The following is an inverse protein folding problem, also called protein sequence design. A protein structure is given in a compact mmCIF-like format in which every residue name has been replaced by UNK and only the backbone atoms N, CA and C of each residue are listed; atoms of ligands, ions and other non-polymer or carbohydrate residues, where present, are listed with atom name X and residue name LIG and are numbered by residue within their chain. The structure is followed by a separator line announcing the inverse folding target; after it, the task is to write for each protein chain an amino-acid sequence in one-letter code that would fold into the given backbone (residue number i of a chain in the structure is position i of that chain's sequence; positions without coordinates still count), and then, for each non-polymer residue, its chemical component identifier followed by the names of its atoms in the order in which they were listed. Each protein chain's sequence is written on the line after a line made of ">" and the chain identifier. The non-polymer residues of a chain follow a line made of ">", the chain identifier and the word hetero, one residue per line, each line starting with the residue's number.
data_IF_873319366688
#
_entry.id   IF_873319366688
#
_cell.length_a   1.000
_cell.length_b   1.000
_cell.length_c   1.000
_cell.angle_alpha   90.00
_cell.angle_beta   90.00
_cell.angle_gamma   90.00
#
_symmetry.space_group_name_H-M   'P 1'
#
loop_
_entity.id
_entity.type
_entity.pdbx_description
1 polymer ?
#
# COMPACT_ATOMS: atom_id res chain seq x y z
N UNK A 1 -10.53 25.71 -27.75
CA UNK A 1 -9.94 24.66 -28.10
C UNK A 1 -9.57 24.61 -26.73
N UNK A 2 -9.87 23.40 -25.91
CA UNK A 2 -8.66 22.66 -25.10
C UNK A 2 -8.11 21.47 -25.86
N UNK A 3 -6.91 22.13 -25.42
CA UNK A 3 -6.08 21.19 -25.38
C UNK A 3 -6.05 20.12 -24.57
N UNK A 4 -6.42 18.50 -25.99
CA UNK A 4 -6.29 17.23 -24.99
C UNK A 4 -4.95 16.91 -24.34
N UNK A 5 -5.35 16.69 -23.06
CA UNK A 5 -4.19 16.66 -22.57
C UNK A 5 -3.76 15.09 -22.73
N UNK A 6 -2.47 15.28 -23.17
CA UNK A 6 -2.00 14.07 -23.36
C UNK A 6 -1.51 12.68 -22.12
N UNK A 7 -1.64 11.97 -21.55
CA UNK A 7 -1.12 11.27 -20.26
C UNK A 7 0.32 10.74 -21.28
N UNK A 8 0.60 11.41 -20.89
CA UNK A 8 2.71 10.76 -21.07
C UNK A 8 3.58 10.57 -19.64
N UNK A 9 3.30 9.47 -19.33
CA UNK A 9 4.26 8.18 -18.55
C UNK A 9 5.55 8.82 -18.36
N UNK A 10 6.80 8.57 -17.42
CA UNK A 10 8.06 8.43 -17.35
C UNK A 10 8.57 7.02 -17.82
N UNK A 11 9.52 7.17 -19.05
CA UNK A 11 10.25 5.25 -19.10
C UNK A 11 10.54 4.68 -17.66
N UNK A 12 10.09 3.58 -17.66
CA UNK A 12 11.24 3.10 -16.02
C UNK A 12 12.65 3.05 -17.02
N UNK A 13 13.50 3.22 -16.49
CA UNK A 13 15.16 2.44 -17.02
C UNK A 13 15.56 1.99 -15.57
N UNK A 14 15.72 0.98 -15.55
CA UNK A 14 16.44 0.81 -13.91
C UNK A 14 17.60 0.85 -14.21
N UNK A 15 18.57 0.45 -12.98
CA UNK A 15 19.76 1.32 -12.58
C UNK A 15 20.40 -1.11 -13.26
N UNK A 16 21.35 -0.29 -14.18
CA UNK A 16 21.99 -1.36 -15.15
C UNK A 16 23.26 -2.35 -14.08
N UNK A 17 23.26 -1.68 -12.69
CA UNK A 17 24.70 -2.11 -12.16
C UNK A 17 23.90 -2.64 -10.83
N UNK A 18 22.40 -2.56 -10.52
CA UNK A 18 21.34 -3.57 -9.28
C UNK A 18 20.45 -4.68 -10.22
N UNK A 19 20.68 -5.72 -10.75
CA UNK A 19 20.11 -6.57 -11.70
C UNK A 19 19.66 -7.46 -10.70
N UNK A 20 18.24 -7.54 -11.07
CA UNK A 20 17.10 -8.82 -10.75
C UNK A 20 16.50 -8.29 -9.63
N UNK A 21 15.05 -8.94 -9.01
CA UNK A 21 14.49 -8.38 -8.39
C UNK A 21 14.74 -8.46 -6.92
N UNK A 22 15.39 -9.10 -6.17
CA UNK A 22 15.85 -9.49 -4.98
C UNK A 22 16.25 -8.12 -4.77
N UNK A 23 17.45 -7.59 -5.61
CA UNK A 23 18.64 -6.51 -5.58
C UNK A 23 17.92 -5.31 -5.42
N UNK A 24 16.78 -5.22 -6.18
CA UNK A 24 15.88 -4.11 -6.69
C UNK A 24 14.75 -3.63 -5.86
N UNK A 25 14.68 -4.85 -4.43
CA UNK A 25 13.41 -4.97 -3.64
C UNK A 25 14.46 -4.69 -2.29
N UNK A 26 15.76 -5.28 -2.11
CA UNK A 26 16.42 -5.05 -0.86
C UNK A 26 17.42 -3.92 -0.91
N UNK A 27 17.64 -3.35 -1.73
CA UNK A 27 18.65 -2.22 -1.68
C UNK A 27 18.31 -0.84 -1.21
N UNK A 28 17.03 -0.35 -2.00
CA UNK A 28 16.06 0.69 -1.70
C UNK A 28 15.54 0.58 -0.22
N UNK A 29 14.96 -0.30 0.13
CA UNK A 29 14.68 -0.59 1.33
C UNK A 29 15.42 -0.19 2.23
N UNK A 30 16.74 -0.86 2.28
CA UNK A 30 17.61 -1.30 3.61
C UNK A 30 18.99 -0.43 3.39
N UNK A 31 19.61 -0.17 2.12
CA UNK A 31 20.82 0.55 2.26
C UNK A 31 20.75 2.07 1.40
N UNK A 32 20.00 2.14 0.78
CA UNK A 32 19.62 3.81 0.26
C UNK A 32 19.26 4.92 1.30
N UNK A 33 20.26 5.44 1.36
CA UNK A 33 19.77 6.26 2.41
C UNK A 33 19.11 7.48 1.85
N UNK A 34 18.08 8.23 2.42
CA UNK A 34 17.62 9.44 1.88
C UNK A 34 16.92 10.31 3.25
N UNK A 35 17.14 11.38 2.77
CA UNK A 35 16.88 12.46 4.19
C UNK A 35 15.49 12.46 4.40
N UNK A 36 15.06 12.30 5.90
CA UNK A 36 14.40 12.15 6.83
C UNK A 36 13.16 13.10 6.49
N UNK A 37 11.92 13.00 6.53
CA UNK A 37 10.67 13.95 6.17
C UNK A 37 10.34 14.28 7.96
N UNK A 38 10.51 15.58 8.14
CA UNK A 38 9.16 16.32 9.74
C UNK A 38 7.99 15.56 9.35
N UNK A 39 7.30 14.86 9.99
CA UNK A 39 5.71 15.18 10.23
C UNK A 39 5.11 15.58 11.66
N UNK A 40 4.02 16.19 11.05
CA UNK A 40 3.30 16.44 12.77
C UNK A 40 1.93 15.31 12.80
N UNK A 41 2.61 14.56 13.60
CA UNK A 41 1.55 13.44 14.17
C UNK A 41 0.42 14.10 14.68
N UNK A 42 -0.68 13.00 14.26
CA UNK A 42 -1.98 13.10 15.32
C UNK A 42 -2.89 11.97 15.17
N UNK A 43 -3.70 11.79 16.51
CA UNK A 43 -4.31 10.53 16.83
C UNK A 43 -5.56 10.59 16.34
N UNK A 44 -6.13 9.59 15.37
CA UNK A 44 -7.45 9.91 15.67
C UNK A 44 -8.36 8.46 16.06
N UNK A 45 -9.10 8.76 16.51
CA UNK A 45 -10.86 7.84 17.04
C UNK A 45 -10.90 7.04 15.89
N UNK A 46 -10.97 5.73 15.50
CA UNK A 46 -11.44 4.92 14.79
C UNK A 46 -13.17 4.76 15.37
N UNK A 47 -14.30 4.62 14.12
CA UNK A 47 -15.52 3.96 14.63
C UNK A 47 -15.67 3.57 15.58
N UNK A 48 -14.77 2.34 16.00
CA UNK A 48 -15.01 1.28 17.09
C UNK A 48 -13.97 1.90 18.34
N UNK A 49 -14.06 3.20 18.84
CA UNK A 49 -13.24 3.92 19.58
C UNK A 49 -11.67 2.98 19.84
N UNK A 50 -11.05 2.52 18.92
CA UNK A 50 -9.68 2.80 19.06
C UNK A 50 -9.12 3.37 18.14
N UNK A 51 -7.87 3.52 17.87
CA UNK A 51 -7.18 4.55 17.96
C UNK A 51 -5.87 4.46 17.04
N UNK A 52 -5.76 5.13 15.73
CA UNK A 52 -4.41 4.92 14.70
C UNK A 52 -3.53 6.57 14.95
N UNK A 53 -2.30 6.38 14.64
CA UNK A 53 -1.31 7.45 14.45
C UNK A 53 -1.61 7.87 12.87
N UNK A 54 -1.65 9.16 12.62
CA UNK A 54 -1.40 10.10 11.49
C UNK A 54 -0.33 11.13 11.09
N UNK A 55 0.33 10.97 10.51
CA UNK A 55 1.39 11.38 10.12
C UNK A 55 1.02 12.71 8.92
N UNK A 56 1.07 13.59 9.49
CA UNK A 56 0.70 14.89 8.17
C UNK A 56 2.26 15.63 7.70
N UNK A 57 3.06 15.80 6.48
CA UNK A 57 3.41 16.26 5.84
C UNK A 57 2.96 17.73 5.82
N UNK A 58 3.95 18.83 5.67
CA UNK A 58 3.94 20.26 5.18
C UNK A 58 3.43 20.35 4.24
N UNK A 59 2.92 21.62 3.62
CA UNK A 59 2.52 22.00 2.30
C UNK A 59 1.29 23.48 2.23
N UNK A 60 1.07 23.93 1.25
CA UNK A 60 0.33 24.58 0.95
C UNK A 60 -0.96 24.73 1.15
N UNK A 61 -1.60 25.22 1.75
CA UNK A 61 -3.46 25.72 1.62
C UNK A 61 -3.93 25.41 0.51
N UNK A 62 -5.14 24.74 0.35
CA UNK A 62 -5.90 24.62 -0.89
C UNK A 62 -5.01 23.67 -1.95
N UNK A 63 -4.04 23.24 -1.93
CA UNK A 63 -3.09 22.37 -3.34
C UNK A 63 -3.94 20.73 -2.71
N UNK A 64 -3.34 19.87 -3.50
CA UNK A 64 -3.93 18.34 -3.70
C UNK A 64 -3.16 17.68 -2.37
N UNK A 65 -3.94 17.22 -1.46
CA UNK A 65 -3.48 16.19 -0.39
C UNK A 65 -3.59 14.89 -0.97
N UNK A 66 -2.45 14.12 -0.95
CA UNK A 66 -2.27 13.36 -1.32
C UNK A 66 -2.22 11.92 0.28
N UNK A 67 -2.82 10.86 0.16
CA UNK A 67 -2.73 9.71 1.09
C UNK A 67 -1.98 8.39 0.42
N UNK A 68 -1.39 8.28 1.76
CA UNK A 68 -0.67 7.20 1.71
C UNK A 68 -1.24 5.86 2.16
N UNK A 69 -1.42 4.73 1.82
CA UNK A 69 -1.47 3.52 2.87
C UNK A 69 -0.66 2.61 2.81
N UNK A 70 0.49 2.55 3.63
CA UNK A 70 1.70 1.81 3.52
C UNK A 70 1.46 0.69 3.39
N UNK A 71 2.43 -0.42 3.05
CA UNK A 71 2.69 -1.66 3.06
C UNK A 71 2.82 -2.68 4.38
N UNK A 72 2.68 -4.22 4.15
CA UNK A 72 3.03 -5.06 5.84
C UNK A 72 4.23 -4.43 6.22
N UNK A 73 3.40 -3.69 7.90
CA UNK A 73 4.87 -3.47 8.83
C UNK A 73 5.30 -1.91 8.30
N UNK A 74 5.21 -1.32 7.24
CA UNK A 74 5.37 -0.57 6.78
C UNK A 74 4.84 0.85 7.87
N UNK A 75 5.29 2.13 7.51
CA UNK A 75 5.24 3.47 7.98
C UNK A 75 5.43 4.52 7.29
N UNK A 76 5.03 6.13 7.66
CA UNK A 76 5.40 7.23 6.76
C UNK A 76 6.90 7.23 6.54
N UNK A 77 7.82 6.76 7.48
CA UNK A 77 9.56 6.60 7.61
C UNK A 77 9.66 5.47 6.08
N UNK A 78 8.82 4.18 5.66
CA UNK A 78 9.11 3.69 4.66
C UNK A 78 10.11 4.62 3.64
N UNK A 79 10.61 3.95 2.30
CA UNK A 79 11.74 4.67 1.75
C UNK A 79 10.64 5.10 0.09
N UNK A 80 9.76 4.18 0.23
CA UNK A 80 8.39 5.05 -0.59
C UNK A 80 7.76 6.36 -0.24
N UNK A 81 7.96 6.38 0.92
CA UNK A 81 6.64 7.73 1.58
C UNK A 81 8.02 8.42 1.70
N UNK A 82 8.91 8.21 1.95
CA UNK A 82 10.03 9.72 1.91
C UNK A 82 9.93 10.10 0.35
N UNK A 83 10.41 9.00 -0.10
CA UNK A 83 10.39 9.45 -1.87
C UNK A 83 9.14 10.02 -2.60
N UNK A 84 7.91 9.36 -1.90
CA UNK A 84 6.76 10.37 -2.79
C UNK A 84 6.64 12.26 -2.18
N UNK A 85 6.88 11.53 -0.78
CA UNK A 85 6.52 12.90 -0.53
C UNK A 85 7.49 14.34 -0.54
N UNK A 86 9.17 14.09 -0.56
CA UNK A 86 9.92 14.56 -1.14
C UNK A 86 9.46 15.62 -2.19
N UNK A 87 9.17 14.51 -3.38
CA UNK A 87 8.32 15.01 -4.57
C UNK A 87 6.90 15.79 -4.34
N UNK A 88 6.32 15.73 -3.45
CA UNK A 88 4.73 15.97 -3.35
C UNK A 88 5.05 17.17 -2.87
N UNK A 89 6.12 17.56 -1.89
CA UNK A 89 6.39 18.86 -1.15
C UNK A 89 7.29 20.03 -2.04
N UNK A 90 7.38 19.37 -3.05
CA UNK A 90 8.62 20.65 -4.04
C UNK A 90 6.90 20.78 -5.08
N UNK A 91 6.23 19.98 -4.95
CA UNK A 91 5.19 20.59 -6.29
C UNK A 91 3.91 21.67 -4.63
N UNK A 92 4.36 21.61 -4.09
CA UNK A 92 3.27 22.51 -2.74
C UNK A 92 2.37 21.86 -2.37
N UNK A 93 2.17 20.23 -2.89
CA UNK A 93 1.55 19.53 -2.28
C UNK A 93 1.19 19.35 -0.48
N UNK A 94 0.31 18.89 -0.38
CA UNK A 94 0.42 18.14 1.16
C UNK A 94 0.64 16.42 0.96
N UNK A 95 1.07 15.80 2.16
CA UNK A 95 1.00 14.37 2.23
C UNK A 95 -0.06 13.71 3.63
N UNK A 96 -0.49 12.78 3.46
CA UNK A 96 -0.82 12.23 4.70
C UNK A 96 -0.33 10.82 4.79
N UNK A 97 -0.12 10.13 5.84
CA UNK A 97 0.42 8.62 6.47
C UNK A 97 -0.59 8.27 7.47
N UNK A 98 -1.69 7.70 7.14
CA UNK A 98 -2.53 7.04 8.32
C UNK A 98 -1.98 5.51 8.12
N UNK A 99 -1.49 5.53 9.42
CA UNK A 99 -0.84 4.06 9.80
C UNK A 99 -2.03 3.34 10.20
N UNK A 100 -1.59 2.14 9.39
CA UNK A 100 -2.47 0.50 9.80
C UNK A 100 -2.80 0.80 11.26
N UNK A 101 -3.79 -0.22 11.81
CA UNK A 101 -3.78 -0.36 13.18
C UNK A 101 -2.24 -1.28 13.82
N UNK A 102 -1.99 -0.85 15.11
CA UNK A 102 -0.74 -1.42 15.55
C UNK A 102 0.72 -0.93 14.63
N UNK A 103 0.54 -0.40 13.57
CA UNK A 103 1.46 0.60 13.26
C UNK A 103 1.33 2.19 13.70
N UNK A 104 2.90 2.43 12.91
CA UNK A 104 3.10 3.87 13.62
C UNK A 104 3.45 4.50 15.19
N UNK A 105 3.86 3.25 16.15
CA UNK A 105 3.78 3.00 17.44
C UNK A 105 2.79 3.42 18.16
N UNK A 106 1.60 3.48 17.45
CA UNK A 106 0.47 4.07 18.26
C UNK A 106 -0.20 2.42 18.79
N UNK A 107 -0.64 2.22 20.07
CA UNK A 107 -0.96 1.37 21.01
C UNK A 107 -2.55 1.28 20.38
N UNK A 108 -3.05 -0.03 19.58
CA UNK A 108 -4.53 -0.38 19.88
C UNK A 108 -4.76 -1.27 20.85
N UNK A 109 -5.92 -0.93 21.46
CA UNK A 109 -6.41 -1.39 22.32
C UNK A 109 -7.39 -2.42 22.28
N UNK A 110 -8.11 -2.83 21.26
CA UNK A 110 -9.30 -3.67 20.53
C UNK A 110 -8.27 -4.80 20.30
N UNK A 111 -8.48 -5.70 20.26
CA UNK A 111 -8.11 -7.13 19.20
C UNK A 111 -7.79 -7.26 18.30
N UNK A 112 -8.61 -6.54 17.40
CA UNK A 112 -8.92 -6.44 15.76
C UNK A 112 -7.38 -5.97 15.19
N UNK A 113 -6.86 -5.48 14.57
CA UNK A 113 -5.16 -5.61 13.76
C UNK A 113 -5.89 -5.14 12.65
N UNK A 114 -4.90 -4.66 11.43
CA UNK A 114 -4.76 -4.56 10.34
C UNK A 114 -4.59 -6.14 9.12
N UNK A 115 -5.53 -5.99 7.81
CA UNK A 115 -5.32 -7.34 6.97
C UNK A 115 -4.97 -6.81 5.68
N UNK A 116 -5.18 -7.11 4.70
CA UNK A 116 -4.63 -6.90 3.50
C UNK A 116 -6.04 -6.77 2.83
N UNK A 117 -7.47 -6.57 2.84
CA UNK A 117 -8.55 -6.25 2.25
C UNK A 117 -9.25 -5.54 3.62
N UNK A 118 -8.32 -4.36 4.16
CA UNK A 118 -9.27 -3.51 5.30
C UNK A 118 -9.68 -2.85 4.60
N UNK A 119 -10.50 -2.84 3.36
CA UNK A 119 -11.32 -1.24 2.35
C UNK A 119 -12.34 -1.01 3.26
N UNK A 120 -12.83 -1.07 4.44
CA UNK A 120 -13.61 -0.58 5.46
C UNK A 120 -12.93 0.45 6.33
N UNK A 121 -11.92 0.15 6.71
CA UNK A 121 -10.65 1.19 7.21
C UNK A 121 -10.18 2.08 6.36
N UNK A 122 -9.82 1.76 5.00
CA UNK A 122 -9.78 2.43 3.87
C UNK A 122 -11.14 3.72 3.60
N UNK A 123 -11.85 3.25 3.39
CA UNK A 123 -12.93 3.86 3.19
C UNK A 123 -13.58 5.05 4.37
N UNK A 124 -13.30 4.74 5.62
CA UNK A 124 -13.91 5.70 6.79
C UNK A 124 -12.44 7.00 6.63
N UNK A 125 -11.22 6.37 6.67
CA UNK A 125 -9.79 7.38 6.63
C UNK A 125 -10.33 8.26 5.40
N UNK A 126 -10.62 7.89 4.06
CA UNK A 126 -10.89 8.67 2.97
C UNK A 126 -12.15 9.66 3.05
N UNK A 127 -13.38 8.93 3.21
CA UNK A 127 -14.37 9.77 3.87
C UNK A 127 -14.28 11.17 4.81
N UNK A 128 -13.68 10.52 5.93
CA UNK A 128 -13.28 11.36 6.72
C UNK A 128 -12.37 12.69 6.74
N UNK A 129 -11.23 12.69 5.40
CA UNK A 129 -10.40 13.60 5.05
C UNK A 129 -11.51 14.34 3.86
N UNK A 130 -12.44 13.58 2.78
CA UNK A 130 -13.35 14.60 2.15
C UNK A 130 -14.26 15.43 2.76
N UNK A 131 -14.80 14.88 4.11
CA UNK A 131 -15.57 15.66 4.89
C UNK A 131 -14.87 16.61 5.39
N UNK A 132 -13.53 16.71 5.76
CA UNK A 132 -12.92 17.56 6.37
C UNK A 132 -12.01 18.51 5.69
N UNK A 133 -11.80 18.23 4.22
CA UNK A 133 -11.65 19.06 3.31
C UNK A 133 -12.10 19.05 2.05
N UNK A 134 -13.54 19.56 2.03
CA UNK A 134 -14.00 18.79 0.65
C UNK A 134 -13.96 19.71 -0.74
N UNK A 135 -13.15 20.88 -0.85
CA UNK A 135 -13.36 21.21 -1.74
C UNK A 135 -11.51 21.32 -2.16
N UNK A 136 -10.78 20.17 -1.43
CA UNK A 136 -9.13 19.94 -1.90
C UNK A 136 -9.18 18.68 -2.02
N UNK A 137 -8.64 18.47 -3.82
CA UNK A 137 -8.62 17.16 -4.68
C UNK A 137 -7.51 16.35 -3.77
N UNK A 138 -8.38 15.04 -3.63
CA UNK A 138 -7.95 14.34 -2.91
C UNK A 138 -7.72 13.07 -3.32
N UNK A 139 -6.44 12.31 -3.38
CA UNK A 139 -5.85 11.41 -3.93
C UNK A 139 -5.05 10.52 -3.47
N UNK A 140 -4.82 8.72 -3.43
CA UNK A 140 -5.03 7.85 -3.03
C UNK A 140 -3.84 7.41 -3.20
N UNK A 141 -2.67 6.46 -2.38
CA UNK A 141 -1.63 5.88 -3.04
C UNK A 141 -1.43 4.80 -1.97
N UNK A 142 -1.67 3.93 -2.75
CA UNK A 142 -1.39 2.45 -1.61
C UNK A 142 -0.01 1.61 -2.52
N UNK A 143 0.40 1.03 -1.82
CA UNK A 143 1.77 0.12 -1.30
C UNK A 143 1.81 -0.97 -0.78
N UNK A 144 1.89 -2.14 -1.77
CA UNK A 144 2.14 -3.27 -1.09
C UNK A 144 0.52 -4.41 -0.60
N UNK A 145 0.56 -3.90 0.44
CA UNK A 145 -0.65 -4.54 1.29
C UNK A 145 -1.30 -3.37 1.44
N UNK A 146 -0.85 -2.25 1.37
CA UNK A 146 -1.88 -0.54 1.73
C UNK A 146 -2.09 -0.59 0.05
N UNK A 147 -1.67 -1.51 -1.09
CA UNK A 147 -2.16 -0.90 -2.53
C UNK A 147 -3.23 -2.23 -2.77
N UNK A 148 -3.12 -3.42 -2.24
CA UNK A 148 -4.26 -4.43 -2.00
C UNK A 148 -5.91 -3.62 -1.37
N UNK A 149 -5.65 -3.34 -0.27
CA UNK A 149 -6.58 -2.81 0.21
C UNK A 149 -6.98 -1.35 -0.48
N UNK A 150 -6.49 -0.78 -1.52
CA UNK A 150 -6.87 0.90 -1.47
C UNK A 150 -7.70 0.14 -2.74
N UNK A 151 -7.00 -0.82 -3.70
CA UNK A 151 -7.88 -1.66 -5.04
C UNK A 151 -9.02 -2.20 -4.37
N UNK A 152 -9.12 -3.11 -3.00
CA UNK A 152 -10.40 -3.29 -2.73
C UNK A 152 -11.49 -2.68 -2.38
N UNK A 153 -11.11 -1.33 -1.89
CA UNK A 153 -11.59 -0.36 -1.77
C UNK A 153 -12.73 0.33 -2.68
N UNK A 154 -11.64 0.58 -4.04
CA UNK A 154 -12.01 1.19 -5.22
C UNK A 154 -12.60 0.25 -5.94
N UNK A 155 -13.15 -0.95 -5.75
CA UNK A 155 -13.31 -1.85 -6.93
C UNK A 155 -15.39 -2.17 -5.64
N UNK A 156 -14.88 -2.32 -4.62
CA UNK A 156 -16.13 -2.61 -3.83
C UNK A 156 -16.82 -1.55 -3.75
N UNK A 157 -16.54 0.23 -4.17
CA UNK A 157 -17.37 1.37 -4.00
C UNK A 157 -17.67 1.30 -5.70
N UNK A 158 -17.00 0.85 -6.31
CA UNK A 158 -17.11 1.21 -7.66
C UNK A 158 -17.00 3.19 -8.01
N UNK A 159 -18.81 3.58 -8.47
CA UNK A 159 -18.48 4.88 -8.97
C UNK A 159 -18.89 5.28 -7.87
N UNK A 160 -18.97 5.29 -7.16
CA UNK A 160 -19.51 6.18 -5.73
C UNK A 160 -17.89 6.51 -4.82
N UNK A 161 -16.73 6.01 -5.20
CA UNK A 161 -15.19 6.35 -5.31
C UNK A 161 -15.16 7.49 -5.53
N UNK A 162 -15.51 8.19 -6.78
CA UNK A 162 -15.37 9.44 -8.05
C UNK A 162 -15.43 10.92 -6.65
N UNK A 163 -16.50 10.22 -5.58
CA UNK A 163 -17.39 11.43 -5.19
C UNK A 163 -15.73 11.54 -3.89
N UNK A 164 -15.20 10.72 -3.83
CA UNK A 164 -14.26 10.84 -2.42
C UNK A 164 -12.92 11.39 -3.09
N UNK A 165 -12.33 10.67 -3.76
CA UNK A 165 -11.35 11.07 -4.49
C UNK A 165 -11.31 11.37 -6.15
N UNK A 166 -10.15 11.56 -6.63
CA UNK A 166 -9.98 11.91 -8.35
C UNK A 166 -9.32 10.93 -8.90
N UNK A 167 -8.22 10.07 -8.31
CA UNK A 167 -7.06 9.31 -8.70
C UNK A 167 -6.80 8.92 -7.95
N UNK A 168 -6.41 7.56 -8.17
CA UNK A 168 -5.76 6.50 -7.29
C UNK A 168 -4.26 6.06 -8.13
N UNK A 169 -3.10 5.22 -7.02
CA UNK A 169 -2.56 5.08 -7.63
C UNK A 169 -2.15 3.65 -6.45
N UNK A 170 -1.66 2.40 -7.03
CA UNK A 170 -1.45 0.94 -6.25
C UNK A 170 -0.48 0.94 -6.89
N UNK A 171 0.67 0.43 -6.25
CA UNK A 171 2.31 -0.26 -6.21
C UNK A 171 2.35 -1.58 -6.01
N UNK A 172 2.93 -2.03 -6.32
CA UNK A 172 3.70 -3.47 -6.46
C UNK A 172 2.26 -4.27 -4.81
N UNK A 173 1.01 -3.85 -6.05
CA UNK A 173 -0.17 -4.78 -4.50
C UNK A 173 -0.38 -6.24 -5.15
N UNK A 174 -0.42 -7.18 -3.99
CA UNK A 174 -0.83 -8.75 -3.87
C UNK A 174 -1.99 -8.75 -4.15
N UNK A 175 -2.64 -8.49 -5.54
CA UNK A 175 -3.95 -8.10 -5.89
C UNK A 175 -4.49 -9.75 -5.83
N UNK A 176 -3.57 -10.85 -5.84
CA UNK A 176 -3.80 -12.34 -5.30
C UNK A 176 -2.69 -12.64 -4.42
N UNK A 177 -3.74 -12.90 -2.85
CA UNK A 177 -3.08 -13.12 -1.67
C UNK A 177 -2.73 -14.28 -1.82
N UNK A 178 -2.82 -15.46 -2.28
CA UNK A 178 -2.91 -16.77 -2.51
C UNK A 178 -1.48 -16.67 -3.25
N UNK A 179 -1.15 -16.54 -4.16
CA UNK A 179 -0.02 -16.51 -5.08
C UNK A 179 1.15 -15.67 -4.74
N UNK A 180 0.79 -14.59 -3.98
CA UNK A 180 1.43 -13.81 -3.30
C UNK A 180 2.43 -14.58 -1.61
N UNK A 181 1.16 -14.93 -0.90
CA UNK A 181 1.93 -15.80 0.16
C UNK A 181 2.13 -17.30 0.03
N UNK A 182 2.25 -17.75 -0.98
CA UNK A 182 2.77 -18.73 -1.90
C UNK A 182 4.24 -18.79 -1.79
N UNK A 183 4.21 -17.97 -2.69
CA UNK A 183 5.52 -16.84 -3.73
C UNK A 183 6.28 -16.67 -2.46
N UNK A 184 5.82 -16.10 -0.95
CA UNK A 184 6.53 -15.68 0.03
C UNK A 184 7.47 -16.65 0.88
N UNK A 185 6.46 -17.73 0.85
CA UNK A 185 6.41 -19.04 1.81
C UNK A 185 7.37 -19.60 1.45
N UNK A 186 7.89 -19.72 0.05
CA UNK A 186 8.82 -20.97 -0.29
C UNK A 186 10.22 -20.37 -0.60
N UNK A 187 11.23 -20.97 -1.03
CA UNK A 187 12.89 -21.14 -1.18
C UNK A 187 13.15 -19.51 -0.74
N UNK A 188 14.17 -18.65 -1.33
CA UNK A 188 15.09 -17.99 -1.08
C UNK A 188 13.70 -16.78 -0.27
N UNK A 189 13.11 -16.41 -0.31
CA UNK A 189 11.55 -15.98 -0.16
C UNK A 189 11.60 -15.60 1.01
N UNK A 190 11.76 -17.10 1.50
CA UNK A 190 11.20 -16.91 3.16
C UNK A 190 12.26 -16.89 4.27
N UNK A 191 13.15 -17.29 3.49
CA UNK A 191 14.24 -16.63 4.19
C UNK A 191 14.86 -15.25 4.44
N UNK A 192 14.67 -14.36 3.27
CA UNK A 192 14.64 -12.92 3.22
C UNK A 192 14.05 -12.56 3.62
N UNK A 193 12.23 -12.90 3.54
CA UNK A 193 11.39 -11.75 3.73
C UNK A 193 10.51 -12.44 4.60
N UNK A 194 10.15 -13.34 4.35
CA UNK A 194 8.71 -14.03 5.16
C UNK A 194 9.16 -14.14 6.92
N UNK A 195 10.24 -14.41 7.05
CA UNK A 195 11.00 -14.34 8.25
C UNK A 195 10.86 -13.17 8.81
N UNK A 196 11.37 -11.90 8.51
CA UNK A 196 11.47 -10.61 8.78
C UNK A 196 9.92 -10.38 9.06
N UNK A 197 9.29 -10.20 8.15
CA UNK A 197 7.93 -10.47 8.67
C UNK A 197 7.16 -11.00 10.02
N UNK A 198 7.50 -12.10 9.67
CA UNK A 198 6.91 -12.63 11.17
C UNK A 198 7.32 -12.80 12.60
N UNK A 199 8.81 -12.20 12.51
CA UNK A 199 9.65 -11.51 13.77
C UNK A 199 8.55 -10.50 13.92
N UNK A 200 8.02 -9.37 13.14
CA UNK A 200 7.44 -8.52 13.81
C UNK A 200 6.25 -8.89 14.19
N UNK A 201 4.87 -9.12 12.82
CA UNK A 201 3.57 -9.97 12.76
C UNK A 201 3.61 -10.69 15.04
N UNK A 202 4.93 -11.25 14.83
CA UNK A 202 4.47 -12.42 16.30
C UNK A 202 4.19 -11.41 16.94
N UNK A 203 5.37 -10.28 17.58
CA UNK A 203 5.16 -9.48 18.56
C UNK A 203 3.96 -9.23 18.64
N UNK A 204 3.69 -8.31 17.42
CA UNK A 204 2.12 -7.68 17.85
C UNK A 204 0.85 -9.17 17.87
N UNK A 205 1.68 -9.44 17.52
CA UNK A 205 0.20 -10.76 17.98
C UNK A 205 0.26 -11.42 19.26
N UNK A 206 1.47 -11.31 20.02
CA UNK A 206 1.58 -11.38 21.68
C UNK A 206 1.04 -10.18 22.28
N UNK A 207 1.76 -9.17 21.75
CA UNK A 207 1.06 -8.04 22.60
C UNK A 207 -0.58 -8.04 22.63
N UNK A 208 -1.47 -8.38 21.33
CA UNK A 208 -2.32 -8.18 21.46
C UNK A 208 -3.13 -9.30 21.85
N UNK A 209 -2.75 -10.67 22.06
CA UNK A 209 -2.82 -11.52 23.41
C UNK A 209 -3.33 -11.44 24.43
N UNK A 210 -2.42 -10.46 24.79
CA UNK A 210 -2.21 -10.53 26.27
C UNK A 210 -3.36 -9.03 26.81
N UNK A 211 -4.38 -8.00 25.94
CA UNK A 211 -4.59 -7.24 25.59
C UNK A 211 -6.08 -8.27 25.95
N UNK A 212 -6.38 -8.93 25.18
CA UNK A 212 -7.42 -9.80 25.24
C UNK A 212 -7.44 -10.82 24.98
N UNK A 213 -7.89 -11.80 26.17
CA UNK A 213 -8.49 -13.46 26.32
C UNK A 213 -8.49 -13.77 25.04
N UNK A 214 -8.17 -14.21 23.45
CA UNK A 214 -9.05 -14.52 22.62
C UNK A 214 -8.64 -15.75 22.54
N UNK A 215 -9.62 -16.65 23.21
CA UNK A 215 -9.70 -18.31 23.24
C UNK A 215 -9.66 -19.33 22.23
N UNK A 216 -9.28 -18.32 20.86
CA UNK A 216 -9.71 -18.98 19.57
C UNK A 216 -7.92 -18.82 18.96
N UNK A 217 -6.96 -18.42 19.62
CA UNK A 217 -5.22 -18.25 19.61
C UNK A 217 -4.55 -18.65 20.35
N UNK A 218 -4.19 -19.72 20.14
CA UNK A 218 -2.61 -20.67 21.17
C UNK A 218 -1.27 -19.90 20.75
N UNK A 219 -0.89 -19.29 21.39
CA UNK A 219 0.15 -18.15 21.76
C UNK A 219 1.67 -19.25 21.57
N UNK A 220 1.38 -21.02 21.90
CA UNK A 220 2.31 -21.55 22.12
C UNK A 220 2.33 -22.38 20.43
N UNK A 221 1.41 -22.12 19.33
CA UNK A 221 1.38 -22.57 18.26
C UNK A 221 1.83 -21.66 17.49
N UNK A 222 1.11 -20.13 17.74
CA UNK A 222 1.69 -19.09 16.71
C UNK A 222 3.21 -18.46 17.29
N UNK A 223 3.95 -18.89 18.23
CA UNK A 223 5.11 -19.17 18.15
C UNK A 223 6.09 -20.03 17.52
N UNK A 224 5.14 -21.06 16.81
CA UNK A 224 6.00 -22.12 16.25
C UNK A 224 5.50 -21.93 14.49
N UNK A 225 4.37 -20.91 14.42
CA UNK A 225 4.84 -20.65 12.83
C UNK A 225 6.29 -19.83 12.04
N UNK A 226 5.98 -20.35 10.80
CA UNK A 226 7.42 -20.73 10.16
C UNK A 226 6.78 -19.88 8.12
N UNK A 227 5.64 -19.85 8.31
CA UNK A 227 4.90 -19.71 7.01
C UNK A 227 3.58 -18.28 7.29
N UNK A 228 3.68 -17.13 6.19
CA UNK A 228 2.72 -16.33 5.88
C UNK A 228 1.49 -17.20 6.12
N UNK A 229 1.49 -18.03 5.68
CA UNK A 229 -0.33 -19.05 5.14
C UNK A 229 -0.22 -19.34 7.18
N UNK A 230 0.48 -20.53 7.39
CA UNK A 230 0.11 -20.06 8.87
C UNK A 230 0.04 -19.72 9.90
N UNK A 231 0.45 -18.23 9.73
CA UNK A 231 0.15 -16.68 10.59
C UNK A 231 -1.41 -16.75 10.08
N UNK A 232 -1.41 -15.99 9.27
CA UNK A 232 -3.29 -15.60 8.32
C UNK A 232 -4.25 -16.60 9.30
N UNK A 233 -3.56 -18.26 8.99
CA UNK A 233 -5.06 -19.17 9.60
C UNK A 233 -4.92 -18.75 10.70
N UNK A 234 -3.61 -18.59 12.04
CA UNK A 234 -3.98 -19.06 13.11
C UNK A 234 -4.10 -17.76 13.81
N UNK A 235 -3.65 -16.39 13.29
CA UNK A 235 -4.20 -14.62 13.72
C UNK A 235 -4.86 -14.34 12.88
N UNK A 236 -4.92 -13.87 11.89
CA UNK A 236 -5.33 -12.99 10.98
C UNK A 236 -6.51 -13.52 10.55
N UNK A 237 -6.67 -14.77 10.22
CA UNK A 237 -8.44 -15.23 9.79
C UNK A 237 -9.06 -14.92 11.18
N UNK A 238 -8.78 -15.75 12.51
CA UNK A 238 -9.51 -15.43 13.74
C UNK A 238 -9.94 -14.43 14.01
N UNK A 239 -9.11 -13.22 14.08
CA UNK A 239 -8.99 -11.75 14.66
C UNK A 239 -10.19 -10.91 13.76
N UNK A 240 -10.68 -11.20 12.11
CA UNK A 240 -10.85 -10.60 11.84
C UNK A 240 -12.43 -11.33 11.33
N UNK A 241 -12.65 -12.64 11.84
CA UNK A 241 -14.15 -13.21 11.59
C UNK A 241 -14.13 -14.02 10.12
N UNK A 242 -12.86 -14.64 9.58
CA UNK A 242 -12.36 -15.54 8.57
C UNK A 242 -12.41 -16.89 9.30
N UNK A 243 -12.83 -18.04 8.27
CA UNK A 243 -13.33 -19.13 8.42
C UNK A 243 -11.78 -19.99 8.47
N UNK A 244 -10.40 -18.92 8.14
CA UNK A 244 -9.17 -19.47 7.92
C UNK A 244 -8.51 -19.07 6.82
N UNK A 245 -7.30 -19.29 6.43
CA UNK A 245 -6.49 -18.47 5.57
C UNK A 245 -6.86 -18.84 3.81
N UNK A 246 -7.59 -19.91 3.32
CA UNK A 246 -8.26 -19.86 2.24
C UNK A 246 -9.47 -18.85 1.71
N UNK A 247 -10.31 -18.89 2.50
CA UNK A 247 -11.31 -17.94 3.23
C UNK A 247 -10.61 -16.21 3.43
N UNK A 248 -10.04 -15.91 3.84
CA UNK A 248 -9.17 -14.52 4.24
C UNK A 248 -8.51 -14.41 2.63
N UNK A 249 -7.39 -15.03 2.22
CA UNK A 249 -7.04 -14.70 1.01
C UNK A 249 -7.93 -14.41 -0.41
N UNK A 250 -8.99 -15.32 -0.25
CA UNK A 250 -9.97 -15.43 -1.51
C UNK A 250 -10.49 -13.94 -1.20
N UNK A 251 -11.12 -13.65 0.14
CA UNK A 251 -11.88 -12.82 0.23
C UNK A 251 -11.41 -11.38 0.16
N UNK A 252 -9.90 -11.45 0.92
CA UNK A 252 -9.26 -9.84 0.85
C UNK A 252 -8.55 -9.45 -0.18
N UNK A 253 -8.07 -10.63 -1.14
CA UNK A 253 -7.59 -10.34 -2.47
C UNK A 253 -8.53 -8.98 -3.24
N UNK A 254 -7.63 -8.16 -3.81
CA UNK A 254 -8.41 -7.17 -4.76
C UNK A 254 -8.58 -7.68 -6.48
N UNK A 255 -7.98 -8.63 -6.93
CA UNK A 255 -7.97 -8.88 -8.21
C UNK A 255 -9.70 -9.40 -8.86
N UNK A 256 -10.44 -10.08 -7.86
CA UNK A 256 -11.99 -10.38 -8.03
C UNK A 256 -12.28 -8.82 -8.20
N UNK A 257 -12.34 -7.85 -8.09
CA UNK A 257 -12.89 -6.30 -8.00
C UNK A 257 -12.35 -5.27 -9.15
N UNK A 258 -11.70 -5.66 -9.52
CA UNK A 258 -10.61 -4.44 -10.39
C UNK A 258 -11.46 -4.22 -11.31
N UNK A 259 -12.53 -5.20 -12.27
CA UNK A 259 -13.48 -4.37 -13.51
C UNK A 259 -14.00 -3.63 -13.04
N UNK A 260 -14.58 -3.49 -11.24
CA UNK A 260 -15.40 -2.54 -11.17
C UNK A 260 -15.21 -1.28 -10.53
N UNK A 261 -13.60 -0.78 -10.71
CA UNK A 261 -13.02 0.64 -10.49
C UNK A 261 -13.33 1.24 -11.28
N UNK A 262 -13.82 2.22 -10.94
CA UNK A 262 -14.44 3.56 -11.93
C UNK A 262 -13.50 4.96 -11.76
N UNK A 263 -12.90 4.80 -10.82
CA UNK A 263 -11.68 5.79 -10.43
C UNK A 263 -10.43 5.60 -11.25
N UNK A 264 -9.94 6.72 -12.19
CA UNK A 264 -9.04 6.74 -12.68
C UNK A 264 -8.16 5.92 -11.47
N UNK A 265 -7.06 4.83 -11.87
CA UNK A 265 -6.35 4.24 -11.05
C UNK A 265 -4.90 3.97 -11.91
N UNK A 266 -3.53 4.50 -11.53
CA UNK A 266 -2.60 3.40 -12.21
C UNK A 266 -1.95 2.51 -11.22
N UNK A 267 -1.98 1.27 -12.04
CA UNK A 267 -1.67 -0.02 -11.12
C UNK A 267 -0.10 -0.04 -11.66
N UNK A 268 0.96 -0.30 -10.44
CA UNK A 268 2.20 -0.53 -11.51
C UNK A 268 2.85 -1.40 -10.61
N UNK A 269 3.18 -2.86 -11.59
CA UNK A 269 3.87 -3.74 -10.79
C UNK A 269 5.24 -4.17 -11.40
N UNK A 270 5.90 -4.54 -11.07
CA UNK A 270 7.17 -5.24 -12.03
C UNK A 270 6.92 -6.41 -12.45
N UNK A 271 7.33 -7.00 -13.47
CA UNK A 271 7.38 -8.40 -13.43
C UNK A 271 8.42 -9.38 -13.04
N UNK A 272 9.58 -8.46 -12.68
CA UNK A 272 10.41 -9.04 -11.89
C UNK A 272 10.03 -8.94 -10.15
N UNK A 273 9.22 -8.70 -9.66
CA UNK A 273 8.94 -8.64 -8.87
C UNK A 273 8.92 -9.93 -7.50
N UNK A 274 9.95 -10.48 -6.77
CA UNK A 274 10.24 -11.09 -6.09
C UNK A 274 8.49 -11.94 -4.87
N UNK A 275 7.96 -10.89 -4.70
CA UNK A 275 6.78 -11.57 -4.42
C UNK A 275 5.43 -11.80 -4.75
N UNK A 276 5.37 -11.34 -5.98
CA UNK A 276 4.28 -11.85 -6.82
C UNK A 276 4.60 -12.16 -8.51
N UNK A 277 4.57 -13.93 -8.31
CA UNK A 277 4.37 -14.56 -9.79
C UNK A 277 3.81 -13.53 -10.74
N UNK A 278 4.50 -13.28 -12.22
CA UNK A 278 4.39 -12.21 -13.19
C UNK A 278 2.82 -12.73 -13.52
N UNK A 279 2.50 -14.28 -13.77
CA UNK A 279 1.78 -15.00 -14.37
C UNK A 279 0.23 -14.28 -13.15
N UNK A 280 0.40 -13.69 -11.95
CA UNK A 280 -0.85 -13.73 -10.99
C UNK A 280 -0.76 -11.96 -11.50
N UNK A 281 -0.01 -11.37 -11.77
CA UNK A 281 -0.91 -10.49 -12.09
C UNK A 281 -1.80 -9.86 -13.16
N UNK A 282 -2.51 -9.00 -13.35
CA UNK A 282 -3.36 -8.70 -14.17
C UNK A 282 -2.88 -8.29 -15.57
N UNK A 283 -4.00 -8.54 -16.50
CA UNK A 283 -3.71 -8.21 -17.69
C UNK A 283 -5.02 -7.10 -17.95
N UNK A 284 -4.92 -6.46 -18.91
CA UNK A 284 -5.78 -5.42 -19.40
C UNK A 284 -7.24 -6.15 -19.70
N UNK A 285 -7.60 -7.60 -19.82
CA UNK A 285 -9.04 -8.08 -19.68
C UNK A 285 -9.37 -8.30 -18.48
N UNK A 286 -8.62 -8.11 -17.35
CA UNK A 286 -8.90 -8.13 -15.75
C UNK A 286 -9.39 -6.92 -15.54
N UNK A 287 -9.23 -5.68 -15.86
CA UNK A 287 -9.19 -4.39 -15.17
C UNK A 287 -9.91 -3.62 -15.85
N UNK A 288 -10.92 -2.83 -15.61
CA UNK A 288 -11.90 -1.88 -16.30
C UNK A 288 -11.16 -0.62 -16.82
N UNK A 289 -11.62 -0.19 -17.84
CA UNK A 289 -10.91 1.26 -18.81
C UNK A 289 -10.46 2.25 -17.51
N UNK A 290 -10.86 2.13 -16.67
CA UNK A 290 -10.58 3.28 -15.88
C UNK A 290 -8.73 3.20 -14.83
N UNK A 291 -8.53 1.46 -15.45
CA UNK A 291 -7.06 1.48 -14.73
C UNK A 291 -5.74 1.16 -15.32
N UNK A 292 -4.67 2.19 -15.56
CA UNK A 292 -3.77 2.20 -16.34
C UNK A 292 -2.64 1.13 -15.93
N UNK A 293 -2.31 -0.22 -16.13
CA UNK A 293 -1.66 -0.97 -16.30
C UNK A 293 0.01 -0.61 -16.61
N UNK A 294 0.89 -0.62 -15.40
CA UNK A 294 2.44 -0.26 -16.02
C UNK A 294 3.27 -1.59 -15.61
N UNK A 295 3.29 -2.20 -16.38
CA UNK A 295 4.10 -3.34 -15.78
C UNK A 295 5.58 -3.73 -16.38
N UNK A 296 6.49 -2.69 -15.94
CA UNK A 296 8.04 -2.64 -16.01
C UNK A 296 8.56 -4.19 -15.84
N UNK A 297 9.44 -4.39 -17.05
CA UNK A 297 10.33 -5.51 -16.54
C UNK A 297 11.09 -6.09 -15.46
N UNK A 298 11.39 -4.66 -15.26
CA UNK A 298 12.10 -4.90 -13.88
C UNK A 298 11.50 -4.18 -12.72
N UNK A 299 12.64 -3.36 -11.57
CA UNK A 299 11.77 -3.24 -10.51
C UNK A 299 11.85 -3.16 -8.79
N UNK A 300 11.36 -4.57 -9.38
CA UNK A 300 11.50 -5.23 -7.91
C UNK A 300 10.13 -5.25 -7.09
N UNK A 301 9.65 -5.40 -5.80
CA UNK A 301 9.12 -5.11 -4.85
C UNK A 301 9.06 -3.70 -4.20
N UNK A 302 8.33 -2.86 -5.12
CA UNK A 302 8.71 -1.21 -4.22
C UNK A 302 9.78 -0.17 -4.93
N UNK A 303 10.95 -1.43 -5.20
CA UNK A 303 11.89 -0.62 -5.51
C UNK A 303 12.14 0.72 -6.39
N UNK A 304 12.08 0.39 -7.79
CA UNK A 304 11.90 0.63 -8.74
C UNK A 304 13.16 2.04 -8.99
N UNK A 305 14.39 1.65 -8.86
CA UNK A 305 15.71 2.53 -8.52
C UNK A 305 16.51 2.21 -10.17
N UNK A 306 16.28 3.84 -10.11
CA UNK A 306 16.69 4.10 -11.75
C UNK A 306 18.31 4.84 -12.03
N UNK A 307 18.71 5.31 -12.55
CA UNK A 307 20.38 6.12 -12.53
C UNK A 307 21.64 5.65 -12.09
N UNK A 308 22.80 6.21 -12.01
CA UNK A 308 23.77 5.74 -11.33
C UNK A 308 24.77 4.90 -10.00
N UNK A 309 24.98 4.71 -9.81
CA UNK A 309 24.95 4.48 -8.16
C UNK A 309 25.27 5.66 -7.36
N UNK A 310 24.85 5.99 -6.62
CA UNK A 310 24.15 5.15 -5.67
C UNK A 310 22.42 4.89 -6.09
N UNK A 311 22.25 5.04 -7.30
CA UNK A 311 20.47 4.77 -7.51
C UNK A 311 19.60 5.82 -6.94
N UNK A 312 18.54 6.29 -7.60
CA UNK A 312 17.75 7.58 -7.24
C UNK A 312 16.06 6.77 -7.39
N UNK A 313 15.24 7.44 -6.65
CA UNK A 313 14.26 6.31 -5.99
C UNK A 313 13.14 8.09 -6.80
N UNK A 314 13.31 8.55 -7.72
CA UNK A 314 12.64 9.72 -8.68
C UNK A 314 11.37 9.27 -9.62
N UNK A 315 11.37 8.37 -9.97
CA UNK A 315 10.94 7.60 -11.36
C UNK A 315 9.25 7.41 -11.06
N UNK A 316 9.36 6.59 -9.76
CA UNK A 316 8.10 6.07 -8.96
C UNK A 316 7.14 7.03 -8.72
N UNK A 317 7.73 8.07 -8.13
CA UNK A 317 6.88 9.67 -7.51
C UNK A 317 6.57 10.27 -8.72
N UNK A 318 7.56 10.62 -9.25
CA UNK A 318 7.28 11.63 -10.55
C UNK A 318 6.24 10.98 -11.56
N UNK A 319 6.03 9.50 -11.57
CA UNK A 319 5.18 8.62 -12.40
C UNK A 319 3.66 8.98 -11.69
N UNK A 320 3.63 8.59 -10.56
CA UNK A 320 2.71 9.00 -9.23
C UNK A 320 1.92 10.54 -9.75
N UNK A 321 2.79 11.16 -9.69
CA UNK A 321 2.22 12.88 -9.21
C UNK A 321 2.58 12.97 -10.61
N UNK A 322 2.48 12.61 -11.86
CA UNK A 322 2.54 13.38 -13.08
C UNK A 322 1.37 12.73 -13.85
N UNK A 323 0.67 11.31 -13.37
CA UNK A 323 -0.50 10.67 -13.48
C UNK A 323 -1.61 11.45 -12.48
N UNK A 324 -1.82 12.29 -11.43
CA UNK A 324 -2.65 12.66 -10.51
C UNK A 324 -2.64 14.04 -10.87
N UNK A 325 -1.31 14.74 -11.66
CA UNK A 325 -1.36 15.64 -12.24
C UNK A 325 -2.42 15.74 -13.31
N UNK A 326 -2.48 15.11 -14.42
CA UNK A 326 -3.12 15.03 -15.33
C UNK A 326 -5.10 14.85 -15.34
N UNK A 327 -4.88 14.19 -14.05
CA UNK A 327 -6.85 13.86 -13.25
C UNK A 327 -6.66 15.29 -12.34
N UNK A 328 -5.90 16.07 -12.12
CA UNK A 328 -6.37 17.54 -12.20
C UNK A 328 -7.55 18.22 -11.95
N UNK A 329 -8.48 18.32 -11.44
CA UNK A 329 -9.99 18.88 -11.95
C UNK A 329 -9.23 20.81 -12.50
N UNK A 330 -10.36 21.09 -13.38
CA UNK A 330 -9.13 22.08 -14.20
C UNK A 330 -10.35 23.29 -13.58
N UNK A 331 -9.68 23.94 -12.77
CA UNK A 331 -9.53 25.36 -12.36
C UNK A 331 -10.64 26.23 -12.69
N UNK A 332 -11.73 26.29 -12.99
CA UNK A 332 -12.68 27.42 -13.78
C UNK A 332 -12.62 28.49 -12.54
#
# INVERSE_FOLDING_TARGET
>A
MAREKHLDLPIYRPSSWLPGGHAQTIYPAALLWQRPLTYKREHWITPDLDAIGVDWTDGRAGTPLIVLFHGLEGSSRSHYAVSLFHQAYRRGWRGIVPHFRTCGNVPNRLPRSYHAGDSAEVDWILRRLKKNFPETPLFAVGYSLGGNALLKWLGEQGDTANDVIYAAAAVSAPMDLAACGNALDKGINRHLYTREFLGTMRKKAQYKLKLSENPFIDWQQVKQVRTLREFDDLVTAPLHGFFGVEDYWSRASSKSVLKQIAVPTLLINALNDPFMPAHSLPTVQDVSEAVHLLQPREGGHVGFLSGPPPGRLSWLPETILKFFQYHLPLVR
#
